data_IF_844377768186
#
_entry.id   IF_844377768186
#
_cell.length_a   1.000
_cell.length_b   1.000
_cell.length_c   1.000
_cell.angle_alpha   90.00
_cell.angle_beta   90.00
_cell.angle_gamma   90.00
#
_symmetry.space_group_name_H-M   'P 1'
#
loop_
_entity.id
_entity.type
_entity.pdbx_description
1 polymer ?
#
# COMPACT_ATOMS: atom_id res chain seq x y z
N UNK A 1 -62.19 10.80 28.82
CA UNK A 1 -61.01 11.44 28.86
C UNK A 1 -60.01 11.48 27.85
N UNK A 2 -59.92 11.25 26.21
CA UNK A 2 -60.70 12.44 25.66
C UNK A 2 -58.92 13.25 25.38
N UNK A 3 -58.50 12.98 24.50
CA UNK A 3 -56.83 13.78 24.66
C UNK A 3 -56.59 13.12 22.82
N UNK A 4 -56.78 13.66 21.77
CA UNK A 4 -56.55 13.80 20.27
C UNK A 4 -55.97 14.42 20.29
N UNK A 5 -54.65 14.01 19.70
CA UNK A 5 -53.79 14.93 19.29
C UNK A 5 -53.72 16.24 18.45
N UNK A 6 -52.91 17.21 18.37
CA UNK A 6 -52.92 18.30 17.15
C UNK A 6 -52.30 18.19 16.92
N UNK A 7 -52.62 18.49 14.55
CA UNK A 7 -52.10 18.06 13.42
C UNK A 7 -51.00 19.17 13.38
N UNK A 8 -50.19 18.53 12.16
CA UNK A 8 -48.94 19.46 11.21
C UNK A 8 -49.48 21.10 11.12
N UNK A 9 -48.77 21.61 10.95
CA UNK A 9 -48.06 22.98 9.99
C UNK A 9 -46.76 22.32 9.28
N UNK A 10 -46.60 21.84 7.89
CA UNK A 10 -45.93 22.03 7.16
C UNK A 10 -45.82 23.83 6.70
N UNK A 11 -44.41 24.21 7.01
CA UNK A 11 -44.18 25.46 6.52
C UNK A 11 -42.52 24.95 6.44
N UNK A 12 -42.15 25.30 4.77
CA UNK A 12 -40.74 25.27 3.90
C UNK A 12 -39.95 26.69 3.99
N UNK A 13 -38.52 26.17 4.21
CA UNK A 13 -37.48 27.36 3.76
C UNK A 13 -36.38 26.86 4.62
N UNK A 14 -35.49 26.42 3.75
CA UNK A 14 -34.61 26.44 2.63
C UNK A 14 -33.05 26.44 2.78
N UNK A 15 -32.53 25.74 1.84
CA UNK A 15 -31.25 26.20 1.92
C UNK A 15 -30.21 25.17 2.32
N UNK A 16 -29.45 23.91 1.62
CA UNK A 16 -28.38 23.73 1.38
C UNK A 16 -27.91 22.35 2.40
N UNK A 17 -27.87 21.30 1.82
CA UNK A 17 -26.85 19.99 1.42
C UNK A 17 -27.59 19.02 0.88
N UNK A 18 -27.85 19.07 -0.24
CA UNK A 18 -27.86 18.00 -1.44
C UNK A 18 -27.38 18.86 -2.92
N UNK A 19 -25.84 18.60 -3.25
CA UNK A 19 -25.77 18.41 -4.70
C UNK A 19 -23.80 18.52 -4.85
N UNK A 20 -23.26 17.10 -4.67
CA UNK A 20 -21.99 16.97 -5.15
C UNK A 20 -21.85 15.29 -5.21
N UNK A 21 -22.85 14.82 -6.19
CA UNK A 21 -22.49 14.17 -7.09
C UNK A 21 -23.43 13.70 -8.29
N UNK A 22 -22.47 14.57 -9.09
CA UNK A 22 -23.10 14.36 -10.62
C UNK A 22 -22.02 15.04 -11.49
N UNK A 23 -21.74 14.30 -12.34
CA UNK A 23 -20.80 14.19 -13.25
C UNK A 23 -21.07 15.55 -13.85
N UNK A 24 -20.37 16.33 -14.68
CA UNK A 24 -20.38 16.96 -16.24
C UNK A 24 -19.63 16.18 -17.77
N UNK A 25 -20.52 15.30 -18.32
CA UNK A 25 -20.10 15.02 -19.44
C UNK A 25 -20.40 16.25 -19.86
N UNK A 26 -19.31 17.30 -20.27
CA UNK A 26 -19.71 18.56 -21.27
C UNK A 26 -18.75 18.30 -22.63
N UNK A 27 -19.60 18.12 -23.45
CA UNK A 27 -19.82 18.27 -24.76
C UNK A 27 -18.37 19.31 -25.11
N UNK A 28 -17.91 19.25 -26.54
CA UNK A 28 -17.41 20.32 -27.56
C UNK A 28 -18.53 21.32 -27.78
N UNK A 29 -17.66 22.33 -27.85
CA UNK A 29 -18.10 23.66 -28.49
C UNK A 29 -17.86 25.02 -27.25
N UNK A 30 -17.28 25.64 -27.06
CA UNK A 30 -17.04 26.76 -26.41
C UNK A 30 -16.19 27.61 -25.44
N UNK A 31 -14.96 27.86 -26.55
CA UNK A 31 -13.49 28.51 -25.89
C UNK A 31 -12.62 28.43 -27.56
N UNK A 32 -13.83 29.43 -28.08
CA UNK A 32 -12.83 30.01 -29.18
C UNK A 32 -14.03 31.47 -29.00
N UNK A 33 -13.68 32.72 -28.39
CA UNK A 33 -13.42 33.87 -28.67
C UNK A 33 -13.32 34.40 -27.24
N UNK A 34 -12.91 35.53 -27.53
CA UNK A 34 -12.10 37.02 -26.73
C UNK A 34 -10.89 36.65 -26.42
N UNK A 35 -9.48 36.52 -27.47
CA UNK A 35 -8.27 37.21 -27.77
C UNK A 35 -7.92 38.33 -28.81
N UNK A 36 -9.22 38.68 -29.35
CA UNK A 36 -8.85 39.64 -30.56
C UNK A 36 -9.38 41.07 -30.31
N UNK A 37 -8.26 41.91 -29.87
CA UNK A 37 -8.44 43.35 -30.48
C UNK A 37 -7.57 44.74 -29.29
N UNK A 38 -6.25 44.58 -29.93
CA UNK A 38 -5.50 45.71 -28.94
C UNK A 38 -3.68 45.07 -29.23
N UNK A 39 -3.27 44.64 -30.23
CA UNK A 39 -1.35 44.12 -29.69
C UNK A 39 -1.50 43.25 -31.11
N UNK A 40 -1.41 43.58 -32.36
CA UNK A 40 -1.41 42.52 -33.60
C UNK A 40 -0.21 43.20 -34.09
N UNK A 41 1.14 42.54 -33.66
CA UNK A 41 2.19 42.24 -34.54
C UNK A 41 3.37 41.24 -33.79
N UNK A 42 2.99 40.89 -32.35
CA UNK A 42 4.44 40.32 -31.78
C UNK A 42 3.77 38.72 -31.02
N UNK A 43 2.22 38.33 -31.67
CA UNK A 43 1.90 36.81 -31.65
C UNK A 43 2.44 35.94 -32.05
N UNK A 44 2.06 36.13 -33.75
CA UNK A 44 2.11 35.61 -34.69
C UNK A 44 3.43 34.71 -34.86
N UNK A 45 5.08 35.34 -34.07
CA UNK A 45 5.94 34.54 -34.02
C UNK A 45 6.56 34.06 -32.92
N UNK A 46 6.12 34.74 -31.71
CA UNK A 46 6.06 33.82 -30.50
C UNK A 46 4.91 32.77 -30.44
N UNK A 47 3.98 32.97 -30.82
CA UNK A 47 3.05 32.03 -30.44
C UNK A 47 3.44 30.47 -31.10
N UNK A 48 3.78 30.69 -32.35
CA UNK A 48 4.09 29.37 -32.98
C UNK A 48 5.32 28.37 -32.58
N UNK A 49 5.99 29.30 -32.13
CA UNK A 49 7.03 28.78 -31.68
C UNK A 49 7.05 28.35 -30.29
N UNK A 50 6.02 28.71 -29.41
CA UNK A 50 5.46 28.45 -27.76
C UNK A 50 4.83 27.22 -28.29
N UNK A 51 4.04 27.35 -29.23
CA UNK A 51 2.99 26.01 -29.55
C UNK A 51 4.12 24.86 -30.07
N UNK A 52 4.84 25.19 -31.08
CA UNK A 52 5.90 23.94 -31.62
C UNK A 52 6.52 23.11 -30.25
N UNK A 53 7.08 24.05 -29.11
CA UNK A 53 7.95 23.69 -28.51
C UNK A 53 7.11 23.04 -27.39
N UNK A 54 5.79 23.35 -26.79
CA UNK A 54 4.63 22.73 -25.97
C UNK A 54 4.86 21.02 -26.69
N UNK A 55 4.27 21.07 -28.12
CA UNK A 55 4.31 19.68 -28.89
C UNK A 55 5.40 19.32 -28.86
N UNK A 56 6.20 19.42 -29.13
CA UNK A 56 7.39 18.48 -28.79
C UNK A 56 8.07 17.87 -27.93
N UNK A 57 7.98 18.91 -26.51
CA UNK A 57 7.50 18.42 -24.87
C UNK A 57 6.70 17.46 -24.96
N UNK A 58 5.35 17.49 -25.14
CA UNK A 58 4.32 16.44 -25.12
C UNK A 58 4.81 15.19 -25.48
N UNK A 59 5.13 15.37 -27.12
CA UNK A 59 5.63 13.88 -27.69
C UNK A 59 6.72 13.46 -27.27
N UNK A 60 7.97 14.48 -26.82
CA UNK A 60 9.06 13.69 -26.43
C UNK A 60 8.31 12.60 -25.10
N UNK A 61 8.13 13.46 -23.97
CA UNK A 61 7.25 13.02 -22.99
C UNK A 61 6.70 11.85 -23.04
N UNK A 62 5.94 11.52 -24.49
CA UNK A 62 4.92 10.62 -24.20
C UNK A 62 5.42 9.43 -25.07
N UNK A 63 6.08 9.48 -25.64
CA UNK A 63 7.28 8.29 -26.32
C UNK A 63 8.26 8.16 -24.84
N UNK A 64 8.88 8.64 -24.74
CA UNK A 64 9.44 8.20 -23.13
C UNK A 64 8.74 7.41 -22.40
N UNK A 65 7.58 7.62 -22.19
CA UNK A 65 6.67 6.73 -21.56
C UNK A 65 6.61 5.70 -22.51
N UNK A 66 6.11 5.35 -22.85
CA UNK A 66 5.38 4.58 -24.19
C UNK A 66 6.83 3.59 -23.73
N UNK A 67 7.73 3.74 -24.11
CA UNK A 67 9.34 3.24 -24.39
C UNK A 67 9.05 2.10 -22.73
N UNK A 68 8.85 3.15 -21.46
CA UNK A 68 9.07 2.52 -20.19
C UNK A 68 8.10 1.54 -20.33
N UNK A 69 6.88 1.40 -20.62
CA UNK A 69 5.58 0.85 -20.27
C UNK A 69 5.74 -0.86 -20.51
N UNK A 70 7.16 -1.19 -21.63
CA UNK A 70 7.20 -3.08 -21.38
C UNK A 70 8.23 -3.17 -20.41
N UNK A 71 9.15 -2.18 -19.99
CA UNK A 71 10.22 -2.69 -19.32
C UNK A 71 9.54 -2.70 -17.79
N UNK A 72 8.33 -1.80 -17.14
CA UNK A 72 7.90 -2.01 -16.08
C UNK A 72 6.53 -2.84 -16.37
N UNK A 73 6.37 -3.26 -17.19
CA UNK A 73 5.29 -4.78 -17.22
C UNK A 73 5.82 -6.12 -17.10
N UNK A 74 7.23 -5.74 -17.50
CA UNK A 74 7.85 -7.09 -17.42
C UNK A 74 8.24 -7.20 -16.09
N UNK A 75 9.13 -6.31 -15.55
CA UNK A 75 9.62 -6.21 -14.03
C UNK A 75 8.39 -6.43 -12.96
N UNK A 76 7.14 -5.53 -13.04
CA UNK A 76 6.18 -5.83 -12.15
C UNK A 76 5.57 -7.13 -12.19
N UNK A 77 5.76 -7.53 -13.82
CA UNK A 77 5.08 -9.18 -13.61
C UNK A 77 6.31 -10.11 -12.82
N UNK A 78 7.53 -10.26 -12.65
CA UNK A 78 8.54 -11.10 -12.39
C UNK A 78 8.11 -10.53 -10.46
N UNK A 79 8.27 -9.64 -10.52
CA UNK A 79 8.13 -9.41 -9.09
C UNK A 79 6.87 -9.64 -7.78
N UNK A 80 5.57 -9.33 -8.73
CA UNK A 80 4.37 -10.04 -8.30
C UNK A 80 4.35 -11.67 -8.45
N UNK A 81 5.01 -12.13 -9.20
CA UNK A 81 4.52 -13.91 -9.16
C UNK A 81 5.52 -14.47 -8.53
N UNK A 82 6.64 -14.02 -8.70
CA UNK A 82 7.96 -14.49 -7.50
C UNK A 82 8.18 -13.67 -5.87
N UNK A 83 8.41 -12.57 -5.52
CA UNK A 83 8.69 -12.11 -4.45
C UNK A 83 7.44 -12.42 -3.25
N UNK A 84 6.47 -11.86 -3.47
CA UNK A 84 4.86 -12.29 -2.14
C UNK A 84 5.10 -14.22 -2.30
N UNK A 85 5.50 -15.00 -2.96
CA UNK A 85 5.60 -16.38 -2.99
C UNK A 85 6.74 -17.05 -2.01
N UNK A 86 8.20 -16.12 -2.66
CA UNK A 86 9.07 -16.20 -1.66
C UNK A 86 8.73 -15.78 0.10
N UNK A 87 8.21 -14.61 0.34
CA UNK A 87 8.05 -14.15 1.45
C UNK A 87 6.77 -15.08 2.23
N UNK A 88 5.89 -15.50 1.58
CA UNK A 88 5.02 -16.46 1.90
C UNK A 88 5.79 -17.76 2.72
N UNK A 89 6.85 -18.30 1.98
CA UNK A 89 7.78 -19.59 2.39
C UNK A 89 8.14 -19.54 3.33
N UNK A 90 8.92 -17.86 3.44
CA UNK A 90 9.60 -17.80 4.70
C UNK A 90 9.11 -17.39 5.99
N UNK A 91 7.60 -16.41 5.81
CA UNK A 91 6.74 -16.30 7.02
C UNK A 91 6.40 -17.75 8.11
N UNK A 92 6.10 -18.87 6.98
CA UNK A 92 5.34 -19.53 6.92
C UNK A 92 6.71 -20.69 7.68
N UNK A 93 7.93 -20.53 7.37
CA UNK A 93 8.77 -21.43 7.80
C UNK A 93 9.24 -20.90 9.61
N UNK A 94 9.00 -19.29 9.87
CA UNK A 94 8.87 -18.85 11.03
C UNK A 94 8.11 -19.53 12.05
N UNK A 95 6.66 -19.68 11.58
CA UNK A 95 5.16 -19.96 12.02
C UNK A 95 5.03 -21.87 11.75
N UNK A 96 5.80 -22.40 11.44
CA UNK A 96 5.67 -24.08 11.30
C UNK A 96 5.88 -24.61 12.69
N UNK A 97 4.35 -25.41 12.92
CA UNK A 97 4.43 -25.99 14.20
C UNK A 97 5.31 -26.20 15.60
N UNK A 98 6.78 -26.93 15.41
CA UNK A 98 7.51 -26.88 16.34
C UNK A 98 7.82 -25.67 17.22
N UNK A 99 7.75 -24.34 16.83
CA UNK A 99 7.60 -23.15 17.02
C UNK A 99 7.06 -22.49 18.29
N UNK A 100 5.64 -23.49 18.19
CA UNK A 100 4.53 -22.57 18.87
C UNK A 100 4.03 -23.59 19.60
N UNK A 101 3.55 -23.10 20.85
CA UNK A 101 3.42 -23.53 22.01
C UNK A 101 1.65 -24.23 22.36
N UNK A 102 1.73 -25.03 21.05
CA UNK A 102 0.22 -24.96 20.76
C UNK A 102 -0.45 -26.06 21.73
N UNK A 103 0.19 -26.81 22.53
CA UNK A 103 -0.37 -27.67 23.43
C UNK A 103 -0.84 -27.25 24.86
N UNK A 104 -0.01 -26.13 25.19
CA UNK A 104 -0.11 -24.99 26.09
C UNK A 104 -1.11 -24.41 25.78
N UNK A 105 -1.30 -23.35 24.59
CA UNK A 105 -2.68 -23.04 24.54
C UNK A 105 -3.67 -23.30 24.56
N UNK A 106 -3.68 -24.50 23.99
CA UNK A 106 -5.03 -25.67 23.74
C UNK A 106 -5.38 -25.90 24.94
N UNK A 107 -4.64 -26.49 26.13
CA UNK A 107 -4.62 -27.19 27.18
C UNK A 107 -5.34 -25.50 27.93
N UNK A 108 -5.12 -24.59 27.90
CA UNK A 108 -5.65 -23.61 29.04
C UNK A 108 -6.80 -22.62 28.20
N UNK A 109 -7.01 -23.09 26.78
CA UNK A 109 -8.55 -22.82 26.36
C UNK A 109 -9.60 -23.74 26.65
N UNK A 110 -9.01 -25.10 26.81
CA UNK A 110 -9.79 -25.80 27.16
C UNK A 110 -9.93 -26.25 29.03
N UNK A 111 -9.34 -25.27 29.30
CA UNK A 111 -9.99 -25.54 30.73
C UNK A 111 -11.44 -24.68 31.36
N UNK A 112 -12.11 -25.05 32.48
CA UNK A 112 -12.96 -24.91 33.19
C UNK A 112 -13.43 -23.08 33.23
N UNK A 113 -11.79 -22.26 33.69
CA UNK A 113 -11.53 -21.39 34.03
C UNK A 113 -11.67 -20.49 33.13
N UNK A 114 -10.94 -20.71 31.86
CA UNK A 114 -11.06 -20.03 30.95
C UNK A 114 -12.47 -20.24 29.81
N UNK A 115 -13.38 -21.42 30.41
CA UNK A 115 -14.98 -21.00 29.54
C UNK A 115 -15.37 -19.99 30.51
N UNK A 116 -15.27 -19.78 31.69
CA UNK A 116 -15.99 -18.93 32.74
C UNK A 116 -15.58 -17.43 32.33
N UNK A 117 -14.16 -17.23 32.28
CA UNK A 117 -13.56 -16.14 32.05
C UNK A 117 -14.21 -15.48 30.65
N UNK A 118 -14.03 -16.31 29.48
CA UNK A 118 -14.64 -15.94 28.31
C UNK A 118 -16.06 -15.91 28.23
N UNK A 119 -17.13 -16.36 29.55
CA UNK A 119 -18.50 -16.19 29.14
C UNK A 119 -18.38 -14.71 29.75
N UNK A 120 -18.20 -14.66 30.83
CA UNK A 120 -17.98 -13.26 31.59
C UNK A 120 -17.94 -11.96 30.52
N UNK A 121 -16.92 -12.35 29.64
CA UNK A 121 -16.60 -11.18 28.65
C UNK A 121 -18.27 -10.60 27.65
N UNK A 122 -18.04 -9.54 27.52
CA UNK A 122 -19.36 -8.66 27.15
C UNK A 122 -19.01 -8.81 25.62
N UNK A 123 -19.45 -9.51 24.38
CA UNK A 123 -19.76 -9.29 23.34
C UNK A 123 -18.60 -9.71 22.38
N UNK A 124 -18.51 -9.66 21.22
CA UNK A 124 -17.43 -10.81 20.36
C UNK A 124 -16.14 -10.22 20.53
N UNK A 125 -16.22 -8.40 20.47
CA UNK A 125 -14.77 -8.10 20.43
C UNK A 125 -14.42 -8.03 21.40
N UNK A 126 -14.57 -8.17 23.12
CA UNK A 126 -14.20 -8.24 24.04
C UNK A 126 -13.57 -10.03 24.43
N UNK A 127 -14.24 -10.88 23.65
CA UNK A 127 -13.57 -12.10 23.53
C UNK A 127 -12.86 -12.39 22.96
N UNK A 128 -12.74 -11.71 21.25
CA UNK A 128 -11.54 -11.53 20.23
C UNK A 128 -10.23 -10.91 20.98
N UNK A 129 -10.61 -9.50 21.74
CA UNK A 129 -9.21 -9.37 22.51
C UNK A 129 -8.39 -9.94 23.70
N UNK A 130 -9.31 -10.58 24.27
CA UNK A 130 -8.88 -11.54 25.13
C UNK A 130 -8.16 -12.66 24.90
N UNK A 131 -8.84 -13.32 23.72
CA UNK A 131 -7.85 -14.19 23.18
C UNK A 131 -6.29 -14.13 22.34
N UNK A 132 -6.75 -12.89 21.87
CA UNK A 132 -5.24 -12.26 21.21
C UNK A 132 -4.30 -12.21 22.53
N UNK A 133 -4.53 -11.54 23.31
CA UNK A 133 -3.37 -11.27 24.46
C UNK A 133 -3.37 -12.42 24.60
N UNK A 134 -4.00 -14.05 25.16
CA UNK A 134 -3.64 -14.97 25.65
C UNK A 134 -2.71 -15.62 24.61
N UNK A 135 -3.12 -15.52 22.92
CA UNK A 135 -2.21 -16.02 22.32
C UNK A 135 -1.28 -15.32 22.08
N UNK A 136 -1.00 -14.15 22.10
CA UNK A 136 0.49 -13.36 21.98
C UNK A 136 1.47 -13.70 23.13
N UNK A 137 0.57 -14.02 24.31
CA UNK A 137 1.00 -14.24 25.57
C UNK A 137 2.14 -15.83 25.43
N UNK A 138 1.54 -16.76 24.75
CA UNK A 138 1.73 -17.98 25.07
C UNK A 138 1.87 -18.44 23.64
N UNK A 139 1.71 -18.36 22.38
CA UNK A 139 2.30 -18.93 21.32
C UNK A 139 3.04 -18.17 20.22
N UNK A 140 2.49 -16.55 19.91
CA UNK A 140 4.05 -15.99 19.11
C UNK A 140 3.58 -14.17 20.18
N UNK A 141 4.61 -14.00 20.61
CA UNK A 141 5.29 -12.76 20.98
C UNK A 141 4.97 -12.07 19.59
N UNK A 142 4.67 -10.43 20.20
CA UNK A 142 4.30 -9.19 18.85
C UNK A 142 6.14 -9.05 18.18
N UNK A 143 6.88 -9.26 19.40
CA UNK A 143 8.56 -8.99 19.09
C UNK A 143 8.54 -9.94 18.21
N UNK A 144 8.47 -11.18 17.64
CA UNK A 144 8.95 -11.79 17.26
C UNK A 144 7.92 -12.16 15.94
N UNK A 145 6.86 -11.36 15.85
CA UNK A 145 6.64 -11.55 14.66
C UNK A 145 6.86 -10.44 14.05
N UNK A 146 7.24 -9.39 14.44
CA UNK A 146 7.94 -8.25 14.13
C UNK A 146 9.31 -8.25 13.68
N UNK A 147 9.81 -9.04 14.34
CA UNK A 147 11.70 -9.36 13.69
C UNK A 147 10.95 -10.36 12.75
N UNK A 148 10.42 -11.43 12.30
CA UNK A 148 10.41 -12.19 11.34
C UNK A 148 10.31 -11.01 10.36
N UNK A 149 9.39 -10.21 10.55
CA UNK A 149 8.50 -9.36 8.74
C UNK A 149 9.52 -8.71 9.03
N UNK A 150 10.48 -7.72 9.85
CA UNK A 150 11.81 -7.22 9.34
C UNK A 150 12.35 -7.81 8.62
N UNK A 151 13.04 -8.69 8.87
CA UNK A 151 13.92 -9.97 7.71
C UNK A 151 13.51 -10.10 6.95
N UNK A 152 12.33 -10.31 6.65
CA UNK A 152 11.78 -10.56 5.22
C UNK A 152 11.49 -9.22 4.73
N UNK A 153 10.55 -8.36 5.00
CA UNK A 153 10.78 -7.03 4.10
C UNK A 153 11.93 -6.25 4.05
N UNK A 154 13.58 -6.51 4.71
CA UNK A 154 14.67 -6.01 4.27
C UNK A 154 14.97 -7.54 2.77
N UNK A 155 15.12 -8.68 3.45
CA UNK A 155 15.55 -9.48 1.92
C UNK A 155 14.42 -9.06 0.99
N UNK A 156 13.29 -8.80 0.46
CA UNK A 156 12.19 -8.49 -0.34
C UNK A 156 12.80 -7.49 -1.10
N UNK A 157 12.98 -6.49 -0.16
CA UNK A 157 13.29 -4.81 -0.05
C UNK A 157 14.27 -5.00 -0.71
N UNK A 158 15.41 -5.40 -0.49
CA UNK A 158 16.55 -5.49 -1.48
C UNK A 158 16.46 -5.81 -2.91
N UNK A 159 15.96 -6.83 -3.01
CA UNK A 159 15.29 -7.43 -4.35
C UNK A 159 14.60 -6.66 -5.25
N UNK A 160 13.63 -5.90 -4.68
CA UNK A 160 13.13 -4.66 -5.10
C UNK A 160 14.06 -3.31 -5.34
N UNK A 161 15.01 -3.25 -4.83
CA UNK A 161 15.55 -2.06 -5.20
C UNK A 161 16.89 -2.28 -6.06
N UNK A 162 17.51 -3.84 -6.14
CA UNK A 162 18.16 -4.13 -7.24
C UNK A 162 17.05 -4.14 -8.37
N UNK A 163 16.07 -4.31 -8.47
CA UNK A 163 15.56 -4.73 -9.50
C UNK A 163 15.11 -3.46 -10.03
N UNK A 164 14.68 -1.81 -9.20
CA UNK A 164 14.67 -0.63 -9.60
C UNK A 164 15.49 -0.13 -9.86
N UNK A 165 16.82 -0.41 -9.92
CA UNK A 165 18.18 0.20 -10.15
C UNK A 165 18.30 -0.19 -11.45
N UNK A 166 17.88 -1.23 -11.69
CA UNK A 166 18.23 -2.24 -12.95
C UNK A 166 17.26 -1.47 -14.16
N UNK A 167 15.85 -0.99 -13.68
CA UNK A 167 15.32 -0.50 -14.18
C UNK A 167 15.18 0.30 -15.09
N UNK A 168 16.07 1.62 -13.82
CA UNK A 168 16.52 3.18 -14.01
C UNK A 168 17.79 2.51 -14.87
N UNK A 169 18.17 1.97 -15.09
CA UNK A 169 19.72 1.71 -16.16
C UNK A 169 18.99 1.63 -17.68
N UNK A 170 17.89 0.48 -17.63
CA UNK A 170 17.41 -0.16 -18.90
C UNK A 170 16.74 1.38 -19.62
N UNK A 171 15.93 2.20 -18.60
CA UNK A 171 15.53 3.35 -19.12
C UNK A 171 16.06 4.20 -19.59
N UNK A 172 16.97 4.66 -18.97
CA UNK A 172 18.14 5.65 -19.30
C UNK A 172 18.73 5.41 -20.66
N UNK A 173 19.06 4.27 -21.49
CA UNK A 173 19.68 3.55 -22.17
C UNK A 173 18.49 3.95 -23.26
N UNK A 174 17.22 3.70 -23.43
CA UNK A 174 16.10 4.30 -24.15
C UNK A 174 16.01 5.51 -24.07
N UNK A 175 16.30 6.59 -23.04
CA UNK A 175 15.62 7.84 -22.97
C UNK A 175 16.73 8.38 -23.54
N UNK A 176 18.15 7.87 -23.95
CA UNK A 176 19.49 8.45 -24.46
C UNK A 176 19.36 8.18 -26.08
N UNK A 177 18.82 6.89 -26.35
CA UNK A 177 18.94 6.97 -27.85
C UNK A 177 17.51 8.17 -28.21
N UNK A 178 16.37 8.28 -27.46
CA UNK A 178 15.22 9.43 -28.02
C UNK A 178 16.17 10.89 -28.25
N UNK A 179 16.98 11.32 -27.24
CA UNK A 179 16.68 12.32 -26.77
C UNK A 179 18.27 13.46 -28.18
N UNK A 180 18.91 12.41 -28.94
CA UNK A 180 19.64 12.80 -29.83
C UNK A 180 20.51 14.27 -29.40
N UNK A 181 20.97 13.76 -28.04
CA UNK A 181 21.52 15.15 -27.21
C UNK A 181 23.31 14.71 -27.61
N UNK A 182 23.15 16.27 -28.62
CA UNK A 182 24.93 15.48 -28.64
C UNK A 182 26.64 15.96 -27.88
N UNK A 183 25.54 16.38 -26.59
CA UNK A 183 26.50 16.69 -25.51
C UNK A 183 26.26 16.50 -23.91
N UNK A 184 25.50 15.38 -23.85
CA UNK A 184 25.50 14.51 -22.92
C UNK A 184 26.00 12.66 -22.75
N UNK A 185 27.17 13.04 -22.63
CA UNK A 185 28.18 12.02 -22.41
C UNK A 185 28.14 11.48 -21.13
N UNK A 186 27.15 9.88 -22.09
CA UNK A 186 27.31 8.71 -21.25
C UNK A 186 25.97 7.95 -20.69
N UNK A 187 25.14 6.86 -20.73
CA UNK A 187 23.80 6.45 -20.40
C UNK A 187 23.85 6.63 -18.66
N UNK A 188 25.54 6.55 -18.51
CA UNK A 188 25.57 6.68 -16.47
C UNK A 188 24.70 8.07 -16.30
N UNK A 189 25.10 9.17 -17.07
CA UNK A 189 24.61 10.49 -16.36
C UNK A 189 23.43 10.80 -16.60
N UNK A 190 22.61 9.90 -17.71
CA UNK A 190 20.98 10.07 -17.89
C UNK A 190 20.41 9.13 -16.39
N UNK A 191 21.22 7.96 -16.67
CA UNK A 191 20.61 7.05 -15.56
C UNK A 191 20.64 7.80 -14.22
N UNK A 192 22.03 8.24 -13.89
CA UNK A 192 21.70 9.56 -12.26
C UNK A 192 20.99 10.08 -12.70
N UNK A 193 20.38 11.02 -13.58
CA UNK A 193 19.60 12.28 -13.50
C UNK A 193 18.20 11.19 -13.46
N UNK A 194 17.89 10.54 -14.05
CA UNK A 194 16.57 9.92 -14.14
C UNK A 194 16.23 9.04 -12.33
N UNK A 195 17.21 8.59 -11.81
CA UNK A 195 17.35 7.94 -10.32
C UNK A 195 16.92 9.45 -9.58
N UNK A 196 17.94 10.33 -9.97
CA UNK A 196 17.79 11.55 -8.72
C UNK A 196 16.75 12.21 -9.06
N UNK A 197 15.87 12.13 -10.05
CA UNK A 197 14.08 12.61 -10.70
C UNK A 197 12.96 11.50 -9.72
N UNK A 198 13.47 9.98 -10.04
CA UNK A 198 12.62 9.17 -9.82
C UNK A 198 12.47 8.72 -8.20
N UNK A 199 13.94 8.42 -7.71
CA UNK A 199 13.96 8.24 -5.97
C UNK A 199 13.15 9.06 -4.73
N UNK A 200 13.35 11.01 -5.28
CA UNK A 200 12.87 11.22 -4.19
C UNK A 200 11.05 11.17 -4.51
N UNK A 201 10.49 11.04 -6.05
CA UNK A 201 8.96 10.91 -5.72
C UNK A 201 8.54 9.74 -5.21
N UNK A 202 9.13 8.60 -5.28
CA UNK A 202 8.65 7.74 -4.61
C UNK A 202 9.12 7.83 -3.48
N UNK A 203 10.45 7.95 -2.55
CA UNK A 203 10.22 8.67 -0.68
C UNK A 203 9.14 9.03 -0.25
N UNK A 204 9.01 10.21 -1.13
CA UNK A 204 7.57 11.20 -0.48
C UNK A 204 6.22 10.32 -0.65
N UNK A 205 5.90 8.93 -1.58
CA UNK A 205 4.98 8.77 -1.61
C UNK A 205 5.00 7.63 -0.29
N UNK A 206 6.04 6.75 0.35
CA UNK A 206 6.49 6.56 0.81
C UNK A 206 6.00 6.85 2.22
N UNK A 207 6.79 8.44 1.95
CA UNK A 207 6.79 9.06 3.16
C UNK A 207 4.97 9.43 3.51
N UNK A 208 4.20 9.67 2.78
CA UNK A 208 2.92 10.29 2.89
C UNK A 208 1.87 8.54 3.58
N UNK A 209 2.45 7.79 3.06
CA UNK A 209 1.79 6.57 3.49
C UNK A 209 2.19 6.37 5.03
N UNK A 210 3.49 6.68 5.35
CA UNK A 210 4.06 6.36 6.94
C UNK A 210 2.57 7.71 7.82
N UNK A 211 3.01 8.83 6.98
CA UNK A 211 2.05 9.76 7.48
C UNK A 211 0.50 9.16 8.31
N UNK A 212 0.42 9.23 6.90
CA UNK A 212 -1.59 8.69 6.72
C UNK A 212 -1.75 7.27 7.57
N UNK A 213 -0.74 6.23 7.89
CA UNK A 213 -0.87 5.47 9.18
C UNK A 213 -1.01 5.77 10.16
N UNK A 214 0.06 6.70 10.23
CA UNK A 214 -0.17 6.97 12.18
C UNK A 214 -0.85 8.28 12.51
N UNK A 215 -1.85 8.55 11.70
CA UNK A 215 -2.90 9.37 11.38
C UNK A 215 -3.99 8.54 12.02
N UNK A 216 -3.84 7.70 10.97
CA UNK A 216 -4.93 6.35 11.77
C UNK A 216 -4.40 5.95 13.04
N UNK A 217 -3.51 5.86 14.02
CA UNK A 217 -3.07 5.38 15.00
C UNK A 217 -2.30 3.90 14.70
N UNK A 218 -1.93 3.96 13.45
CA UNK A 218 -1.26 2.69 13.15
C UNK A 218 0.86 2.96 13.34
N UNK A 219 1.33 2.27 14.14
CA UNK A 219 2.62 2.56 13.74
C UNK A 219 3.22 1.72 12.85
N UNK A 220 3.88 1.88 11.77
CA UNK A 220 4.64 1.73 11.22
C UNK A 220 5.63 0.93 11.36
N UNK A 221 6.14 -0.48 10.98
CA UNK A 221 7.30 -1.03 11.33
C UNK A 221 8.71 -0.59 11.20
N UNK A 222 8.64 0.25 10.32
CA UNK A 222 10.42 1.38 9.62
C UNK A 222 10.16 2.45 10.50
N UNK A 223 11.31 2.75 10.69
CA UNK A 223 12.06 4.33 10.89
C UNK A 223 11.90 5.27 10.23
N UNK A 224 11.81 6.25 10.80
CA UNK A 224 11.22 7.55 10.08
C UNK A 224 12.01 7.81 8.67
N UNK A 225 13.08 7.43 8.31
CA UNK A 225 14.34 7.70 7.53
C UNK A 225 14.13 6.45 6.83
N UNK A 226 13.33 6.68 5.36
CA UNK A 226 13.54 6.39 4.53
C UNK A 226 15.19 5.51 3.75
N UNK A 227 15.74 5.08 3.96
CA UNK A 227 16.84 4.63 3.64
C UNK A 227 16.91 3.71 2.09
N UNK A 228 16.47 2.11 2.12
CA UNK A 228 16.00 1.40 1.05
C UNK A 228 14.91 1.86 0.74
N UNK A 229 14.14 1.71 -0.58
CA UNK A 229 12.58 2.32 -0.90
C UNK A 229 11.77 0.81 -0.86
N UNK A 230 12.10 -0.52 -1.30
CA UNK A 230 11.91 -1.62 -1.43
C UNK A 230 11.75 -2.18 0.15
N UNK A 231 12.70 -1.93 1.27
CA UNK A 231 12.33 -2.55 2.38
C UNK A 231 11.59 -1.39 3.18
N UNK A 232 11.03 -0.32 3.10
CA UNK A 232 10.80 0.67 3.21
C UNK A 232 9.09 0.19 2.54
N UNK A 233 8.76 0.17 1.80
CA UNK A 233 7.58 -0.39 1.18
C UNK A 233 7.14 -1.40 0.95
N UNK A 234 7.84 -2.84 1.37
CA UNK A 234 7.66 -3.68 2.16
C UNK A 234 6.97 -3.84 3.46
N UNK A 235 7.67 -2.87 4.35
CA UNK A 235 7.47 -2.70 5.93
C UNK A 235 6.63 -1.89 6.18
N UNK A 236 5.87 -1.37 5.31
CA UNK A 236 4.31 -0.88 5.42
C UNK A 236 3.06 -1.06 5.14
N UNK A 237 3.34 -2.47 6.11
CA UNK A 237 2.08 -3.28 6.63
C UNK A 237 1.15 -2.46 7.35
N UNK A 238 -0.12 -2.89 6.93
CA UNK A 238 -1.22 -2.49 8.01
C UNK A 238 -1.25 -3.24 9.27
N UNK A 239 -1.50 -2.38 9.88
CA UNK A 239 -1.82 -2.89 11.49
C UNK A 239 -3.01 -2.73 11.51
N UNK A 240 -3.01 -3.44 13.06
CA UNK A 240 -5.04 -3.05 13.36
C UNK A 240 -4.51 -3.04 15.13
N UNK A 241 -4.71 -2.23 16.06
CA UNK A 241 -5.23 -1.45 17.48
C UNK A 241 -6.17 -2.37 17.72
N UNK A 242 -5.78 -2.89 18.81
CA UNK A 242 -6.38 -4.32 19.30
C UNK A 242 -6.44 -3.10 20.74
N UNK A 243 -7.39 -3.29 21.64
CA UNK A 243 -7.79 -2.93 23.17
C UNK A 243 -7.95 -1.17 22.75
N UNK A 244 -8.50 -1.36 24.65
CA UNK A 244 -8.88 0.14 24.85
C UNK A 244 -7.81 1.02 25.05
N UNK A 245 -7.80 2.14 24.72
CA UNK A 245 -6.32 3.37 25.53
C UNK A 245 -5.62 3.08 26.49
N UNK A 246 -4.47 2.78 25.89
CA UNK A 246 -3.37 2.51 27.15
C UNK A 246 -3.03 0.97 26.91
N UNK A 247 -3.85 -0.02 26.36
CA UNK A 247 -3.46 -1.17 26.71
C UNK A 247 -3.52 -1.70 24.93
N UNK A 248 -3.24 -1.25 24.21
CA UNK A 248 -3.24 -0.93 22.44
C UNK A 248 -1.94 -2.17 22.23
N UNK A 249 -2.83 -3.40 21.79
CA UNK A 249 -1.86 -4.10 20.59
C UNK A 249 -2.21 -3.50 19.59
N UNK A 250 -0.75 -3.64 18.70
CA UNK A 250 -0.64 -3.53 17.34
C UNK A 250 -0.47 -4.66 16.80
N UNK A 251 -1.57 -5.24 15.95
CA UNK A 251 -1.14 -6.35 15.11
C UNK A 251 -0.68 -6.17 13.68
N UNK A 252 -0.01 -6.86 12.56
CA UNK A 252 -0.43 -6.89 11.87
C UNK A 252 -1.78 -7.52 11.16
N UNK A 253 -2.50 -6.51 10.11
CA UNK A 253 -3.86 -7.24 9.89
C UNK A 253 -3.88 -7.94 9.20
N UNK A 254 -2.62 -9.14 8.57
CA UNK A 254 -2.33 -10.48 7.60
C UNK A 254 -2.45 -11.91 9.10
N UNK A 255 -1.94 -10.96 10.50
CA UNK A 255 -1.60 -11.93 11.13
C UNK A 255 -3.25 -12.13 12.33
N UNK A 256 -4.13 -11.08 11.80
CA UNK A 256 -5.32 -11.24 12.58
C UNK A 256 -5.56 -11.59 11.99
N UNK A 257 -5.86 -11.51 10.61
CA UNK A 257 -6.73 -12.37 9.12
C UNK A 257 -6.73 -14.16 9.51
N UNK A 258 -5.10 -14.40 9.91
CA UNK A 258 -4.90 -15.56 9.64
C UNK A 258 -5.36 -15.94 11.48
N UNK A 259 -5.26 -15.52 12.47
CA UNK A 259 -5.84 -16.05 13.72
C UNK A 259 -7.37 -16.15 13.57
N UNK A 260 -8.45 -15.03 13.34
CA UNK A 260 -9.65 -15.50 13.22
C UNK A 260 -10.37 -16.51 13.15
N UNK A 261 -9.77 -17.03 12.51
CA UNK A 261 -10.45 -18.67 11.86
C UNK A 261 -9.99 -19.80 13.42
N UNK A 262 -9.32 -19.70 14.15
CA UNK A 262 -8.73 -20.43 15.40
C UNK A 262 -9.63 -19.27 16.29
N UNK A 263 -9.58 -18.37 16.07
CA UNK A 263 -10.66 -17.67 17.64
C UNK A 263 -12.18 -17.75 17.60
N UNK A 264 -12.61 -17.76 15.90
CA UNK A 264 -14.45 -17.49 15.88
C UNK A 264 -14.32 -19.40 16.35
N UNK A 265 -13.65 -20.18 15.95
CA UNK A 265 -13.63 -21.66 16.62
C UNK A 265 -14.19 -21.72 17.77
N UNK A 266 -12.92 -21.19 18.66
CA UNK A 266 -12.85 -21.19 19.57
C UNK A 266 -13.90 -20.54 20.46
N UNK A 267 -14.64 -19.17 20.00
CA UNK A 267 -16.04 -18.90 20.66
C UNK A 267 -17.22 -19.36 20.68
N UNK A 268 -16.90 -19.92 19.48
CA UNK A 268 -18.45 -20.38 19.33
C UNK A 268 -18.67 -21.57 19.81
N UNK A 269 -17.50 -22.34 19.82
CA UNK A 269 -17.83 -24.03 20.97
C UNK A 269 -17.09 -23.77 22.25
N UNK A 270 -17.00 -22.73 22.94
CA UNK A 270 -16.49 -22.49 23.98
C UNK A 270 -17.58 -23.40 25.66
N UNK A 271 -19.07 -23.25 25.09
CA UNK A 271 -20.23 -23.39 25.75
C UNK A 271 -20.40 -25.20 25.59
N UNK A 272 -20.33 -25.61 24.51
CA UNK A 272 -20.33 -27.18 23.88
C UNK A 272 -19.25 -27.49 23.76
N UNK A 273 -18.50 -28.00 24.55
CA UNK A 273 -17.00 -28.55 24.46
C UNK A 273 -17.48 -29.66 23.76
N UNK A 274 -17.09 -30.69 22.77
CA UNK A 274 -16.89 -32.11 22.15
C UNK A 274 -15.85 -32.63 23.28
N UNK A 275 -15.40 -34.04 23.08
CA UNK A 275 -14.56 -35.21 23.76
C UNK A 275 -13.38 -34.70 22.79
N UNK A 276 -13.41 -34.52 21.31
CA UNK A 276 -12.11 -33.71 20.19
C UNK A 276 -11.69 -32.53 20.65
N UNK A 277 -12.20 -31.76 21.04
CA UNK A 277 -12.15 -30.30 21.13
C UNK A 277 -10.80 -29.75 21.21
N UNK A 278 -9.60 -30.11 22.00
CA UNK A 278 -8.44 -29.92 22.53
C UNK A 278 -7.63 -30.35 21.32
N UNK A 279 -8.00 -31.55 20.42
CA UNK A 279 -7.12 -31.92 19.19
C UNK A 279 -7.55 -31.11 18.23
N UNK A 280 -8.84 -30.72 18.05
CA UNK A 280 -9.33 -29.52 16.89
C UNK A 280 -8.64 -28.02 16.93
N UNK A 281 -8.33 -27.66 18.56
CA UNK A 281 -7.10 -26.46 18.66
C UNK A 281 -6.31 -27.09 18.02
N UNK A 282 -5.50 -27.92 18.15
CA UNK A 282 -4.20 -28.15 18.20
C UNK A 282 -3.82 -28.31 16.57
N UNK A 283 -4.88 -28.91 16.20
CA UNK A 283 -4.73 -28.93 14.52
C UNK A 283 -5.03 -28.02 13.58
N UNK A 284 -6.10 -26.78 14.32
CA UNK A 284 -5.96 -25.58 13.80
C UNK A 284 -4.82 -24.76 13.90
N UNK A 285 -3.99 -24.30 15.18
CA UNK A 285 -3.23 -24.11 15.34
C UNK A 285 -1.87 -24.13 14.38
N UNK A 286 -1.15 -25.89 14.27
CA UNK A 286 -0.75 -26.37 14.18
C UNK A 286 -0.72 -25.80 12.13
N UNK A 287 -2.10 -25.81 11.72
CA UNK A 287 -2.13 -25.34 10.64
C UNK A 287 -1.65 -23.67 10.01
N UNK A 288 -1.46 -22.96 11.37
CA UNK A 288 -1.26 -21.50 11.56
C UNK A 288 -0.68 -20.86 10.70
N UNK A 289 0.73 -21.37 10.63
CA UNK A 289 2.21 -21.08 9.40
C UNK A 289 1.29 -21.20 8.25
N UNK A 290 0.45 -21.92 7.25
CA UNK A 290 0.23 -22.21 6.82
C UNK A 290 -1.08 -20.67 5.84
N UNK A 291 -1.50 -20.37 6.87
CA UNK A 291 -2.42 -19.79 6.91
C UNK A 291 -1.75 -18.05 7.24
N UNK A 292 -1.06 -17.91 7.92
CA UNK A 292 -0.27 -17.04 8.09
C UNK A 292 0.67 -16.70 6.92
N UNK A 293 1.27 -17.69 6.12
CA UNK A 293 1.98 -17.72 4.89
C UNK A 293 0.94 -16.54 3.76
N UNK A 294 0.16 -17.68 3.76
CA UNK A 294 -1.59 -17.06 2.61
C UNK A 294 -1.53 -15.54 2.74
N UNK A 295 -1.93 -15.07 3.78
CA UNK A 295 -2.34 -14.05 4.12
C UNK A 295 -1.13 -12.88 3.98
N UNK A 296 -0.12 -13.26 4.25
CA UNK A 296 1.05 -12.14 4.16
C UNK A 296 1.52 -12.48 2.64
N UNK A 297 1.44 -13.35 2.30
CA UNK A 297 1.58 -13.18 0.32
C UNK A 297 0.61 -12.29 -0.03
N UNK A 298 -0.65 -12.15 0.58
CA UNK A 298 -1.16 -11.07 -0.29
C UNK A 298 -1.13 -9.68 0.03
N UNK A 299 -0.49 -9.57 1.59
CA UNK A 299 -0.01 -8.47 1.94
C UNK A 299 1.46 -7.96 1.42
N UNK A 300 1.64 -8.61 1.18
CA UNK A 300 3.37 -8.16 0.12
C UNK A 300 2.91 -7.97 -1.09
N UNK A 301 1.98 -8.78 -1.77
CA UNK A 301 1.70 -8.69 -3.44
C UNK A 301 0.93 -7.22 -3.44
N UNK A 302 0.11 -6.89 -2.58
CA UNK A 302 -0.18 -5.36 -2.83
C UNK A 302 1.03 -4.13 -2.17
N UNK A 303 1.66 -4.41 -1.29
CA UNK A 303 2.82 -3.25 -1.04
C UNK A 303 3.47 -3.35 -2.63
N UNK A 304 3.85 -4.48 -3.17
CA UNK A 304 4.70 -4.40 -4.31
C UNK A 304 3.39 -3.77 -6.09
N UNK A 305 2.14 -3.80 -5.68
CA UNK A 305 1.48 -3.47 -6.11
C UNK A 305 1.89 -1.98 -6.49
N UNK A 306 1.44 -1.35 -4.93
CA UNK A 306 1.25 -0.13 -4.98
C UNK A 306 2.63 0.72 -5.06
N UNK A 307 3.81 -0.03 -4.64
CA UNK A 307 5.26 0.60 -5.03
C UNK A 307 5.56 0.55 -6.43
N UNK A 308 5.11 -0.14 -6.95
CA UNK A 308 4.76 0.36 -9.06
C UNK A 308 3.93 1.28 -9.38
N UNK A 309 2.46 1.31 -8.20
CA UNK A 309 2.00 2.49 -8.99
C UNK A 309 2.70 3.29 -8.52
N UNK A 310 3.78 3.93 -7.53
CA UNK A 310 4.24 4.87 -7.49
C UNK A 310 5.33 5.05 -8.35
N UNK A 311 6.04 4.00 -8.95
CA UNK A 311 7.26 3.84 -9.64
C UNK A 311 6.48 4.63 -10.96
N UNK A 312 5.38 4.54 -11.80
CA UNK A 312 4.96 4.62 -12.82
C UNK A 312 4.72 5.71 -13.01
N UNK A 313 4.13 6.42 -11.92
CA UNK A 313 3.78 8.29 -11.54
C UNK A 313 5.47 8.89 -11.38
N UNK A 314 6.29 8.73 -11.14
CA UNK A 314 7.52 8.60 -11.04
C UNK A 314 8.06 8.77 -12.38
N UNK A 315 8.21 7.98 -12.86
CA UNK A 315 8.61 7.72 -14.40
C UNK A 315 7.91 8.74 -14.98
N UNK A 316 6.69 8.97 -15.29
CA UNK A 316 5.79 9.77 -16.22
C UNK A 316 6.12 11.64 -15.28
N UNK A 317 6.35 11.71 -15.13
CA UNK A 317 7.22 12.80 -13.95
C UNK A 317 8.18 13.83 -14.13
N UNK A 318 9.15 12.56 -14.44
CA UNK A 318 10.80 12.19 -14.80
C UNK A 318 10.67 12.52 -16.30
N UNK A 319 10.05 11.57 -17.20
CA UNK A 319 9.72 12.16 -18.59
C UNK A 319 9.24 13.37 -18.88
N UNK A 320 8.17 14.01 -18.82
CA UNK A 320 7.58 15.73 -18.43
C UNK A 320 8.92 16.29 -18.24
N UNK A 321 9.61 16.29 -17.24
CA UNK A 321 10.67 17.04 -16.88
C UNK A 321 11.74 16.94 -18.09
N UNK A 322 11.94 15.78 -18.25
CA UNK A 322 13.18 15.37 -19.22
C UNK A 322 12.97 15.88 -20.35
N UNK A 323 11.54 15.95 -20.87
CA UNK A 323 11.23 16.69 -22.28
C UNK A 323 11.46 18.11 -21.94
N UNK A 324 10.88 18.53 -20.81
CA UNK A 324 11.33 20.37 -20.90
C UNK A 324 12.44 20.57 -21.01
N UNK A 325 13.17 19.87 -20.46
CA UNK A 325 14.92 20.52 -20.39
C UNK A 325 15.57 20.08 -21.68
N UNK A 326 15.75 18.87 -22.58
CA UNK A 326 15.72 18.60 -23.77
C UNK A 326 15.18 19.68 -24.51
N UNK A 327 14.10 19.62 -24.75
CA UNK A 327 13.42 20.34 -25.85
C UNK A 327 13.38 21.84 -25.50
N UNK A 328 13.60 22.59 -24.12
CA UNK A 328 14.12 23.49 -23.83
C UNK A 328 15.56 24.06 -24.17
N UNK A 329 16.71 23.35 -23.93
CA UNK A 329 17.85 23.48 -24.78
C UNK A 329 18.00 23.81 -26.50
N UNK A 330 17.45 22.83 -26.88
CA UNK A 330 16.97 23.18 -28.58
C UNK A 330 16.74 24.07 -28.84
N UNK A 331 17.32 25.27 -29.49
CA UNK A 331 17.09 26.43 -29.95
C UNK A 331 18.09 27.69 -29.79
N UNK A 332 19.08 27.65 -30.35
CA UNK A 332 18.99 28.56 -31.40
C UNK A 332 19.70 27.65 -32.99
#
# INVERSE_FOLDING_TARGET
>A
MDGKPPANTQIDAGSKVSDKLREPIMTRRGAVSTILLGGGAVLLAGGGLLGRRAYARHSLSRTLVEDAAPILRERTRDEISNLPIMAREEIRAWFHAPSFNAAEFARLVCSSQFAEELANLKGEESKRLHLYALFTSLVLSTVELNDAVSEIAHRVGLELDHSRSATCEELARCWESRAHAPNESSTAAIRDKVMRRIDPLIRREIAISIELSYAGSQRPSISETVESIGESAIGLLRLSNLGPPGMVIALPLFAINAFDDVFRFIIDRVTDRSIDYQRAISERVASLGNRIGEQFEVEVRDRIKELHIWQEAAITKAANEYARETVGLFTV
#
